data_IF_342583988383
#
_entry.id   IF_342583988383
#
_cell.length_a   1.000
_cell.length_b   1.000
_cell.length_c   1.000
_cell.angle_alpha   90.00
_cell.angle_beta   90.00
_cell.angle_gamma   90.00
#
_symmetry.space_group_name_H-M   'P 1'
#
loop_
_entity.id
_entity.type
_entity.pdbx_description
1 polymer ?
#
# COMPACT_ATOMS: atom_id res chain seq x y z
N UNK A 1 -2.83 -29.88 -20.10
CA UNK A 1 -3.81 -29.69 -19.23
C UNK A 1 -3.46 -28.58 -18.41
N UNK A 2 -3.79 -27.21 -18.35
CA UNK A 2 -4.10 -26.37 -16.90
C UNK A 2 -4.49 -27.17 -15.65
N UNK A 3 -4.03 -27.33 -14.69
CA UNK A 3 -4.53 -27.93 -13.40
C UNK A 3 -5.58 -26.97 -13.32
N UNK A 4 -6.52 -27.18 -12.94
CA UNK A 4 -8.16 -27.10 -12.35
C UNK A 4 -7.81 -25.92 -11.49
N UNK A 5 -7.94 -24.82 -11.02
CA UNK A 5 -7.72 -24.30 -9.84
C UNK A 5 -9.21 -24.64 -9.02
N UNK A 6 -8.26 -25.24 -7.87
CA UNK A 6 -9.20 -26.19 -6.60
C UNK A 6 -9.29 -24.82 -5.36
N UNK A 7 -10.62 -24.18 -5.18
CA UNK A 7 -10.84 -23.28 -4.92
C UNK A 7 -10.55 -23.47 -3.06
N UNK A 8 -10.69 -25.02 -2.90
CA UNK A 8 -10.18 -25.13 -1.37
C UNK A 8 -8.65 -24.74 -1.07
N UNK A 9 -7.90 -25.28 -1.90
CA UNK A 9 -6.27 -24.91 -2.24
C UNK A 9 -6.27 -23.50 -2.16
N UNK A 10 -6.82 -23.07 -2.88
CA UNK A 10 -6.70 -21.49 -3.11
C UNK A 10 -7.19 -20.59 -2.07
N UNK A 11 -7.95 -20.97 -1.05
CA UNK A 11 -8.68 -20.46 0.12
C UNK A 11 -7.88 -20.72 1.36
N UNK A 12 -6.72 -22.05 1.52
CA UNK A 12 -5.81 -21.92 2.35
C UNK A 12 -4.29 -21.19 2.29
N UNK A 13 -4.02 -21.10 0.75
CA UNK A 13 -3.49 -20.16 0.57
C UNK A 13 -3.10 -18.52 0.67
N UNK A 14 -4.50 -17.79 0.61
CA UNK A 14 -5.15 -16.59 0.86
C UNK A 14 -5.40 -17.07 2.82
N UNK A 15 -5.21 -17.72 3.66
CA UNK A 15 -5.36 -17.99 4.87
C UNK A 15 -4.12 -17.67 5.29
N UNK A 16 -3.23 -18.43 4.53
CA UNK A 16 -1.39 -18.64 4.81
C UNK A 16 -0.58 -17.46 4.47
N UNK A 17 -1.00 -16.71 3.54
CA UNK A 17 -0.61 -15.64 3.27
C UNK A 17 -0.86 -14.18 4.28
N UNK A 18 -1.94 -14.16 4.23
CA UNK A 18 -2.92 -13.43 5.43
C UNK A 18 -2.37 -13.07 6.50
N UNK A 19 -1.94 -14.50 7.00
CA UNK A 19 -1.44 -14.78 8.60
C UNK A 19 -0.03 -14.54 8.93
N UNK A 20 0.94 -14.70 7.39
CA UNK A 20 2.39 -14.12 7.53
C UNK A 20 2.18 -12.34 7.17
N UNK A 21 1.41 -12.05 6.73
CA UNK A 21 1.17 -10.50 6.81
C UNK A 21 0.82 -9.92 8.19
N UNK A 22 -0.40 -10.39 8.67
CA UNK A 22 -0.54 -10.10 9.71
C UNK A 22 0.32 -10.09 11.38
N UNK A 23 1.26 -11.09 11.06
CA UNK A 23 2.36 -11.93 11.67
C UNK A 23 3.37 -10.49 11.52
N UNK A 24 3.84 -10.52 10.36
CA UNK A 24 4.67 -9.26 9.84
C UNK A 24 4.42 -8.17 10.22
N UNK A 25 3.22 -7.28 10.52
CA UNK A 25 2.39 -6.21 10.51
C UNK A 25 2.85 -6.24 12.04
N UNK A 26 2.16 -6.91 12.66
CA UNK A 26 2.64 -7.11 14.25
C UNK A 26 3.83 -6.95 14.82
N UNK A 27 4.82 -7.60 14.15
CA UNK A 27 6.57 -7.66 14.67
C UNK A 27 6.80 -6.30 14.26
N UNK A 28 6.28 -5.71 13.06
CA UNK A 28 6.62 -4.22 12.93
C UNK A 28 6.32 -3.42 13.95
N UNK A 29 4.83 -3.05 14.01
CA UNK A 29 4.32 -2.82 15.12
C UNK A 29 4.63 -2.62 16.85
N UNK A 30 5.58 -3.74 17.08
CA UNK A 30 6.06 -3.93 18.40
C UNK A 30 7.49 -3.33 18.76
N UNK A 31 8.30 -3.60 17.18
CA UNK A 31 9.48 -3.63 17.12
C UNK A 31 10.36 -2.18 16.48
N UNK A 32 9.46 -1.52 15.96
CA UNK A 32 9.41 -0.16 15.44
C UNK A 32 9.89 0.94 16.33
N UNK A 33 10.83 1.71 15.70
CA UNK A 33 11.09 3.15 16.57
C UNK A 33 10.17 4.04 16.21
N UNK A 34 10.54 5.20 16.52
CA UNK A 34 9.64 6.26 16.28
C UNK A 34 10.12 7.41 15.06
N UNK A 35 10.87 6.56 13.80
CA UNK A 35 11.55 7.39 12.71
C UNK A 35 10.45 7.85 12.01
N UNK A 36 11.28 9.38 11.45
CA UNK A 36 9.94 10.13 10.49
C UNK A 36 10.90 10.49 9.54
N UNK A 37 9.46 10.76 8.12
CA UNK A 37 10.42 11.36 7.49
C UNK A 37 9.45 12.55 6.69
N UNK A 38 9.92 13.58 6.61
CA UNK A 38 9.23 14.87 6.33
C UNK A 38 8.64 14.66 5.13
N UNK A 39 7.15 15.59 4.82
CA UNK A 39 6.43 15.80 3.41
C UNK A 39 6.40 17.18 4.26
N UNK A 40 6.76 18.20 3.08
CA UNK A 40 7.34 19.64 2.70
C UNK A 40 6.18 19.90 1.87
N UNK A 41 5.85 20.96 1.84
CA UNK A 41 5.50 22.15 0.36
C UNK A 41 6.63 23.17 -0.19
N UNK A 42 6.60 23.97 -1.35
CA UNK A 42 7.53 24.63 -1.25
C UNK A 42 6.32 25.30 -2.41
N UNK A 43 6.79 26.59 -1.49
CA UNK A 43 5.90 27.96 -1.96
C UNK A 43 7.15 28.65 -2.92
N UNK A 44 6.32 29.89 -3.89
CA UNK A 44 6.67 30.79 -4.19
C UNK A 44 6.51 31.78 -3.00
N UNK A 45 7.74 32.72 -3.27
CA UNK A 45 7.92 33.64 -1.88
C UNK A 45 7.77 35.18 -2.93
N UNK A 46 7.61 35.12 -4.50
CA UNK A 46 6.85 36.70 -5.40
C UNK A 46 6.18 35.57 -6.67
N UNK A 47 6.61 36.80 -7.56
CA UNK A 47 5.73 36.33 -8.99
C UNK A 47 6.13 34.57 -9.51
N UNK A 48 5.76 34.42 -10.16
CA UNK A 48 6.14 33.22 -10.82
C UNK A 48 7.56 33.40 -11.79
N UNK A 49 8.66 32.40 -11.95
CA UNK A 49 9.94 32.54 -12.03
C UNK A 49 10.70 33.47 -11.39
N UNK A 50 10.21 33.84 -9.93
CA UNK A 50 11.64 34.54 -9.25
C UNK A 50 11.98 33.67 -8.21
N UNK A 51 11.90 33.82 -6.44
CA UNK A 51 12.67 33.05 -5.64
C UNK A 51 11.07 32.00 -4.79
N UNK A 52 12.04 31.02 -4.36
CA UNK A 52 10.66 29.83 -3.42
C UNK A 52 11.48 30.49 -1.56
N UNK A 53 10.11 30.50 -0.76
CA UNK A 53 10.24 30.30 0.38
C UNK A 53 10.95 28.87 0.75
N UNK A 54 11.84 29.43 2.20
CA UNK A 54 12.16 28.08 2.47
C UNK A 54 11.06 26.68 2.68
N UNK A 55 11.20 25.40 2.73
CA UNK A 55 10.10 24.29 2.53
C UNK A 55 9.37 24.46 3.76
N UNK A 56 8.19 24.32 4.08
CA UNK A 56 7.40 23.93 5.19
C UNK A 56 7.19 22.58 5.56
N UNK A 57 7.06 21.74 6.69
CA UNK A 57 7.24 20.63 6.64
C UNK A 57 5.53 20.77 6.83
N UNK A 58 4.55 20.03 6.39
CA UNK A 58 3.16 19.93 6.43
C UNK A 58 3.14 18.44 7.52
N UNK A 59 3.73 17.50 7.10
CA UNK A 59 3.41 16.26 7.54
C UNK A 59 4.56 15.58 7.86
N UNK A 60 4.00 14.91 8.99
CA UNK A 60 5.41 13.74 9.44
C UNK A 60 5.10 12.23 8.86
N UNK A 61 5.79 11.35 7.85
CA UNK A 61 5.54 10.31 7.97
C UNK A 61 6.16 9.22 9.00
N UNK A 62 5.34 8.76 9.84
CA UNK A 62 5.58 7.38 10.72
C UNK A 62 6.07 6.64 10.11
N UNK A 63 7.58 5.94 9.88
CA UNK A 63 7.65 4.49 8.69
C UNK A 63 7.46 3.34 9.30
N UNK A 64 7.33 2.77 10.57
CA UNK A 64 7.22 1.83 11.21
C UNK A 64 5.54 1.55 10.90
N UNK A 65 4.62 2.37 11.48
CA UNK A 65 3.66 2.58 10.97
C UNK A 65 2.85 1.94 9.56
N UNK A 66 3.41 3.27 8.97
CA UNK A 66 2.98 3.15 7.25
C UNK A 66 3.88 1.16 6.76
N UNK A 67 4.82 0.93 7.09
CA UNK A 67 4.92 -0.38 6.63
C UNK A 67 3.92 -1.30 7.31
N UNK A 68 3.36 -1.17 8.79
CA UNK A 68 1.99 -2.07 8.96
C UNK A 68 1.15 -1.65 8.02
N UNK A 69 0.62 -0.19 7.59
CA UNK A 69 -0.45 0.12 6.91
C UNK A 69 -0.18 -1.07 5.59
N UNK A 70 0.65 -1.51 4.90
CA UNK A 70 0.56 -1.98 3.79
C UNK A 70 0.58 -3.44 3.93
N UNK A 71 1.45 -3.98 5.13
CA UNK A 71 1.34 -5.10 5.31
C UNK A 71 -0.45 -5.31 6.29
N UNK A 72 -0.67 -4.56 6.76
CA UNK A 72 -2.23 -4.53 6.96
C UNK A 72 -2.90 -5.05 5.99
N UNK A 73 -3.64 -4.04 5.23
CA UNK A 73 -3.80 -3.84 3.62
C UNK A 73 -4.16 -5.38 2.97
N UNK A 74 -2.80 -5.76 2.48
CA UNK A 74 -2.74 -7.28 2.20
C UNK A 74 -3.22 -8.28 3.11
N UNK A 75 -2.86 -8.22 4.16
CA UNK A 75 -4.09 -9.38 5.34
C UNK A 75 -5.32 -9.04 5.44
N UNK A 76 -5.63 -8.13 5.34
CA UNK A 76 -7.33 -7.16 5.17
C UNK A 76 -7.53 -8.50 3.81
N UNK A 77 -7.05 -7.82 2.60
CA UNK A 77 -7.78 -8.66 1.84
C UNK A 77 -7.78 -9.99 1.40
N UNK A 78 -6.60 -10.68 1.92
CA UNK A 78 -6.31 -11.94 2.19
C UNK A 78 -7.57 -12.89 3.08
N UNK A 79 -7.62 -12.28 4.38
CA UNK A 79 -8.66 -12.38 4.66
C UNK A 79 -10.03 -12.31 4.37
N UNK A 80 -10.41 -11.23 3.56
CA UNK A 80 -11.29 -10.58 3.32
C UNK A 80 -12.15 -11.52 1.67
N UNK A 81 -11.10 -12.08 0.94
CA UNK A 81 -11.53 -12.74 -0.24
C UNK A 81 -11.75 -13.93 0.80
N UNK A 82 -11.24 -15.07 1.37
CA UNK A 82 -11.72 -16.01 2.21
C UNK A 82 -12.75 -16.34 3.21
N UNK A 83 -13.44 -15.09 3.12
CA UNK A 83 -14.37 -14.60 4.52
C UNK A 83 -15.88 -15.40 3.40
N UNK A 84 -17.07 -15.67 4.03
CA UNK A 84 -18.30 -16.67 3.44
C UNK A 84 -18.62 -15.30 2.16
N UNK A 85 -18.66 -13.63 3.00
CA UNK A 85 -19.23 -13.30 2.27
C UNK A 85 -18.72 -12.83 0.98
N UNK A 86 -17.41 -13.03 0.72
CA UNK A 86 -16.91 -12.46 -0.76
C UNK A 86 -15.86 -14.06 -1.46
N UNK A 87 -16.34 -15.19 -0.59
CA UNK A 87 -15.39 -16.24 -1.56
C UNK A 87 -16.30 -16.73 -2.42
N UNK A 88 -16.93 -16.54 -2.65
CA UNK A 88 -18.15 -16.81 -3.65
C UNK A 88 -17.49 -15.81 -5.22
N UNK A 89 -17.76 -14.69 -4.88
CA UNK A 89 -17.37 -13.56 -5.69
C UNK A 89 -16.32 -14.34 -6.19
N UNK A 90 -15.13 -13.76 -5.44
CA UNK A 90 -13.68 -14.33 -5.75
C UNK A 90 -13.58 -15.38 -6.49
N UNK A 91 -13.91 -16.22 -6.33
CA UNK A 91 -14.06 -17.99 -7.15
C UNK A 91 -14.28 -17.65 -8.11
N UNK A 92 -15.50 -16.95 -8.29
CA UNK A 92 -16.53 -16.96 -10.04
C UNK A 92 -14.99 -16.05 -10.95
N UNK A 93 -14.78 -14.73 -9.95
CA UNK A 93 -13.73 -13.68 -10.65
C UNK A 93 -12.94 -14.69 -11.51
N UNK A 94 -12.07 -15.83 -10.24
CA UNK A 94 -11.02 -16.97 -10.86
C UNK A 94 -11.13 -17.36 -11.81
N UNK A 95 -12.27 -18.64 -12.00
CA UNK A 95 -12.71 -19.01 -12.93
C UNK A 95 -12.44 -18.30 -14.56
N UNK A 96 -13.16 -16.96 -14.34
CA UNK A 96 -13.38 -16.15 -15.36
C UNK A 96 -11.55 -15.41 -15.82
N UNK A 97 -10.88 -15.66 -15.12
CA UNK A 97 -9.25 -15.35 -15.47
C UNK A 97 -8.82 -13.97 -14.81
N UNK A 98 -9.88 -13.12 -13.98
CA UNK A 98 -10.05 -12.13 -13.31
C UNK A 98 -9.25 -11.61 -11.39
N UNK A 99 -9.10 -11.46 -11.37
CA UNK A 99 -8.43 -10.95 -9.92
C UNK A 99 -8.96 -9.48 -9.17
N UNK A 100 -10.46 -9.22 -9.18
CA UNK A 100 -10.14 -7.91 -8.98
C UNK A 100 -9.97 -7.33 -7.62
N UNK A 101 -9.53 -8.17 -6.55
CA UNK A 101 -9.58 -7.84 -4.98
C UNK A 101 -8.03 -7.53 -5.18
N UNK A 102 -7.31 -8.34 -5.92
CA UNK A 102 -6.04 -7.71 -5.96
C UNK A 102 -5.67 -6.62 -6.43
N UNK A 103 -6.30 -6.26 -7.47
CA UNK A 103 -6.13 -4.46 -8.14
C UNK A 103 -6.44 -3.56 -7.53
N UNK A 104 -7.55 -3.99 -6.88
CA UNK A 104 -8.17 -2.89 -5.44
C UNK A 104 -7.03 -2.67 -4.41
N UNK A 105 -6.75 -3.87 -3.72
CA UNK A 105 -5.46 -3.86 -2.82
C UNK A 105 -4.24 -2.93 -3.31
N UNK A 106 -3.52 -3.57 -4.41
CA UNK A 106 -2.24 -3.20 -4.90
C UNK A 106 -2.17 -2.24 -5.41
N UNK A 107 -3.16 -1.61 -5.99
CA UNK A 107 -3.60 0.16 -6.35
C UNK A 107 -3.63 0.89 -5.22
N UNK A 108 -3.88 0.31 -3.26
CA UNK A 108 -3.42 1.15 -2.73
C UNK A 108 -1.96 0.78 -1.88
N UNK A 109 -1.96 -0.57 -1.67
CA UNK A 109 -0.74 -1.19 -0.53
C UNK A 109 0.50 -0.68 -1.51
N UNK A 110 0.55 -1.40 -2.67
CA UNK A 110 1.81 -0.57 -3.74
C UNK A 110 1.79 0.54 -4.11
N UNK A 111 1.24 1.45 -3.50
CA UNK A 111 1.36 2.91 -3.42
C UNK A 111 1.62 3.50 -2.50
N UNK A 112 1.28 2.97 -1.55
CA UNK A 112 1.95 3.52 -0.07
C UNK A 112 3.48 2.72 -0.07
N UNK A 113 3.80 1.86 -0.68
CA UNK A 113 5.14 1.08 -0.78
C UNK A 113 5.99 2.23 -1.27
N UNK A 114 5.58 2.16 -2.95
CA UNK A 114 6.43 3.69 -3.59
C UNK A 114 6.43 4.98 -3.10
N UNK A 115 5.46 5.27 -1.95
CA UNK A 115 5.64 6.87 -1.50
C UNK A 115 6.60 6.48 -0.82
N UNK A 116 6.66 5.28 0.57
CA UNK A 116 8.19 5.30 1.09
C UNK A 116 8.79 5.31 0.61
N UNK A 117 9.59 4.20 -0.41
CA UNK A 117 10.47 4.19 -0.93
C UNK A 117 11.22 5.11 -1.88
N UNK A 118 10.11 6.28 -2.29
CA UNK A 118 10.45 7.60 -2.83
C UNK A 118 10.96 8.72 -1.01
N UNK A 119 10.19 8.54 -0.23
CA UNK A 119 10.97 9.30 0.87
C UNK A 119 11.89 8.73 1.04
N UNK A 120 12.18 7.66 1.16
CA UNK A 120 13.72 7.03 1.57
C UNK A 120 14.95 7.68 0.85
N UNK A 121 14.81 7.87 -0.71
CA UNK A 121 15.49 8.30 -1.87
C UNK A 121 15.24 9.86 -1.47
N UNK A 122 14.89 10.45 -0.45
CA UNK A 122 15.13 11.75 -0.68
C UNK A 122 13.68 12.87 -0.89
N UNK A 123 12.79 12.00 -1.80
CA UNK A 123 11.61 12.69 -2.11
C UNK A 123 10.77 13.16 -1.10
N UNK A 124 10.91 14.23 -0.64
CA UNK A 124 9.76 15.08 0.32
C UNK A 124 8.41 16.05 -0.18
N UNK A 125 8.90 16.11 -1.48
CA UNK A 125 7.22 17.53 -1.88
C UNK A 125 6.21 16.59 -2.30
N UNK A 126 5.32 17.30 -1.03
CA UNK A 126 3.82 16.78 -1.36
C UNK A 126 3.01 16.63 -2.71
N UNK A 127 3.36 17.18 -3.22
CA UNK A 127 2.70 17.40 -4.74
C UNK A 127 3.74 16.47 -5.37
N UNK A 128 4.99 15.79 -5.43
CA UNK A 128 5.78 14.49 -6.19
C UNK A 128 5.19 13.24 -5.43
N UNK A 129 5.21 13.46 -3.97
CA UNK A 129 4.49 12.23 -2.84
C UNK A 129 3.08 12.07 -3.49
N UNK A 130 2.06 12.71 -3.94
CA UNK A 130 0.68 12.62 -4.70
C UNK A 130 0.86 11.97 -5.72
N UNK A 131 1.56 12.42 -6.52
CA UNK A 131 1.71 11.90 -8.15
C UNK A 131 1.82 10.78 -8.05
N UNK A 132 3.25 10.33 -7.38
CA UNK A 132 3.79 9.12 -7.39
C UNK A 132 3.10 8.16 -7.05
N UNK A 133 1.57 8.32 -6.14
CA UNK A 133 1.13 7.53 -5.21
C UNK A 133 -0.41 7.27 -6.41
N UNK A 134 -0.62 8.29 -7.28
CA UNK A 134 -1.72 8.46 -8.31
C UNK A 134 -1.22 7.90 -9.53
N UNK A 135 0.11 7.66 -9.98
CA UNK A 135 0.28 7.34 -11.48
C UNK A 135 0.46 5.78 -10.67
N UNK A 136 1.17 5.47 -9.89
CA UNK A 136 1.14 3.81 -9.10
C UNK A 136 -0.53 2.89 -9.01
N UNK A 137 -0.96 3.92 -8.55
CA UNK A 137 -2.54 3.53 -8.22
C UNK A 137 -3.31 3.27 -9.79
N UNK A 138 -2.74 3.51 -10.88
CA UNK A 138 -2.97 3.95 -12.18
C UNK A 138 -2.95 2.39 -13.01
N UNK A 139 -1.52 2.17 -12.61
CA UNK A 139 -0.48 1.03 -13.36
C UNK A 139 -1.03 -0.42 -13.41
#
# INVERSE_FOLDING_TARGET
MTKETNAASIRNYNLIAGFFHLAQMVVVLVLANDFTLPIVARYMAGPPGSTFAEPITLLETPIGLVVAIFLGLSALFHFLVVSPTFFTRYSAGLASNRNYFRWVEYSISSSVMIVLIAQICGISDVAAIVSIFGVNASM
#
